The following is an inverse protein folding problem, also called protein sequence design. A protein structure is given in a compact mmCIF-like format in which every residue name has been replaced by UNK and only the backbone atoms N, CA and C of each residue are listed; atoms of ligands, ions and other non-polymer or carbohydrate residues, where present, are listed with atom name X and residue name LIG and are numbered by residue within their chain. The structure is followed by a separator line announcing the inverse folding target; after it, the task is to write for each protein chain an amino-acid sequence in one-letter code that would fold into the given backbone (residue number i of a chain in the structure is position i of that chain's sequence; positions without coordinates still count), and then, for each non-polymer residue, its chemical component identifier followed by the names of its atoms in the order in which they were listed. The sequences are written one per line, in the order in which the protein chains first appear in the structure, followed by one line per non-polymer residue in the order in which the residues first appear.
data_IF_161170108365
#
_entry.id   IF_161170108365
#
_cell.length_a   1.000
_cell.length_b   1.000
_cell.length_c   1.000
_cell.angle_alpha   90.00
_cell.angle_beta   90.00
_cell.angle_gamma   90.00
#
_symmetry.space_group_name_H-M   'P 1'
#
loop_
_entity.id
_entity.type
_entity.pdbx_description
1 polymer ?
#
# COMPACT_ATOMS: atom_id res chain seq x y z
N UNK A 1 11.45 4.91 11.09
CA UNK A 1 10.45 4.87 11.90
C UNK A 1 9.35 3.74 11.07
N UNK A 2 9.07 4.07 9.80
CA UNK A 2 8.28 2.38 9.48
C UNK A 2 9.27 1.35 9.28
N UNK A 3 10.33 1.00 8.76
CA UNK A 3 11.51 -0.05 8.55
C UNK A 3 11.36 -0.82 9.80
N UNK A 4 11.21 -0.48 11.30
CA UNK A 4 11.25 -1.10 12.01
C UNK A 4 9.77 -1.55 12.88
N UNK A 5 9.10 -1.22 12.16
CA UNK A 5 7.75 -0.85 12.68
C UNK A 5 6.76 -2.33 12.85
N UNK A 6 6.52 -2.95 13.71
CA UNK A 6 5.79 -4.40 13.61
C UNK A 6 4.85 -4.73 13.20
N UNK A 7 3.87 -3.42 12.77
CA UNK A 7 2.82 -3.62 11.95
C UNK A 7 2.62 -2.64 10.71
N UNK A 8 3.71 -3.04 9.84
CA UNK A 8 4.03 -1.74 9.16
C UNK A 8 2.92 -2.60 7.74
N UNK A 9 3.14 -4.27 7.32
CA UNK A 9 2.70 -4.80 6.97
C UNK A 9 0.53 -4.50 6.96
N UNK A 10 -0.05 -4.99 7.83
CA UNK A 10 -1.53 -4.51 8.24
C UNK A 10 -1.63 -3.02 8.00
N UNK A 11 -0.65 -2.03 8.29
CA UNK A 11 -0.97 -0.59 8.49
C UNK A 11 -0.90 -0.31 6.67
N UNK A 12 -0.25 -1.09 5.99
CA UNK A 12 0.16 -0.94 4.37
C UNK A 12 -1.56 -1.25 3.92
N UNK A 13 -1.98 -2.34 4.30
CA UNK A 13 -2.88 -3.19 3.78
C UNK A 13 -4.18 -2.18 3.58
N UNK A 14 -4.71 -1.84 5.04
CA UNK A 14 -5.55 -0.38 5.88
C UNK A 14 -5.47 0.34 4.79
N UNK A 15 -4.72 1.07 4.89
CA UNK A 15 -4.61 2.23 3.77
C UNK A 15 -5.15 2.17 2.39
N UNK A 16 -4.64 0.73 1.28
CA UNK A 16 -5.08 0.22 0.55
C UNK A 16 -6.22 -0.07 0.29
N UNK A 17 -6.79 -1.00 1.31
CA UNK A 17 -8.28 -1.34 1.45
C UNK A 17 -9.18 0.53 1.76
N UNK A 18 -8.50 1.31 2.41
CA UNK A 18 -9.80 2.36 2.79
C UNK A 18 -9.31 3.48 1.76
N UNK A 19 -8.48 3.05 1.06
CA UNK A 19 -8.26 4.05 -0.45
C UNK A 19 -7.44 5.41 0.35
N UNK A 20 -6.73 5.25 1.36
CA UNK A 20 -6.80 6.36 2.09
C UNK A 20 -5.56 7.38 0.83
N UNK A 21 -6.07 8.75 0.69
CA UNK A 21 -5.54 9.81 -0.16
C UNK A 21 -4.04 9.95 0.63
N UNK A 22 -3.93 10.66 1.43
CA UNK A 22 -2.65 11.31 1.72
C UNK A 22 -1.49 10.66 2.66
N UNK A 23 -0.21 11.01 2.87
CA UNK A 23 0.53 10.33 4.21
C UNK A 23 1.38 9.24 3.84
N UNK A 24 2.28 8.59 4.51
CA UNK A 24 3.33 7.37 4.95
C UNK A 24 2.40 6.53 5.02
N UNK A 25 1.73 4.97 4.48
CA UNK A 25 1.57 4.30 5.35
C UNK A 25 1.78 3.25 5.04
N UNK A 26 2.22 2.00 6.15
CA UNK A 26 3.26 1.24 6.33
C UNK A 26 4.64 1.24 5.61
N UNK A 27 5.11 2.43 5.42
CA UNK A 27 6.41 3.08 4.97
C UNK A 27 6.00 2.97 3.37
N UNK A 28 5.16 3.14 2.65
CA UNK A 28 5.01 3.67 1.15
C UNK A 28 4.32 4.85 1.15
N UNK A 29 5.14 6.13 0.45
CA UNK A 29 4.22 7.15 0.10
C UNK A 29 3.00 6.68 -0.78
N UNK A 30 2.54 7.89 -0.89
CA UNK A 30 1.20 8.24 -1.88
C UNK A 30 1.04 6.83 -3.11
N UNK A 31 2.35 7.90 -3.92
CA UNK A 31 2.86 7.45 -5.38
C UNK A 31 3.05 5.96 -5.24
N UNK A 32 3.75 5.12 -4.30
CA UNK A 32 4.56 3.91 -3.90
C UNK A 32 2.70 3.09 -3.81
N UNK A 33 1.68 3.48 -2.70
CA UNK A 33 0.61 2.54 -2.62
C UNK A 33 -0.24 2.91 -4.47
N UNK A 34 -0.32 4.14 -5.01
CA UNK A 34 -0.86 4.13 -6.28
C UNK A 34 -0.11 2.87 -7.02
N UNK A 35 1.06 2.41 -7.24
CA UNK A 35 1.90 1.65 -7.77
C UNK A 35 1.32 -0.31 -7.26
N UNK A 36 1.30 -0.08 -6.14
CA UNK A 36 0.53 -1.37 -6.20
C UNK A 36 -0.48 -2.07 -6.04
N UNK A 37 -1.47 -0.91 -6.32
CA UNK A 37 -2.94 -1.10 -6.16
C UNK A 37 -2.91 -1.01 -8.05
N UNK A 38 -1.84 -0.66 -8.78
CA UNK A 38 -2.11 -0.59 -10.71
C UNK A 38 -1.16 -2.30 -10.70
N UNK A 39 -0.66 -2.79 -9.62
CA UNK A 39 0.26 -4.02 -9.75
C UNK A 39 -0.88 -5.45 -9.57
N UNK A 40 -1.49 -4.88 -8.31
CA UNK A 40 -2.50 -6.27 -8.14
C UNK A 40 -3.73 -6.07 -8.73
N UNK A 41 -3.89 -4.64 -10.12
CA UNK A 41 -5.41 -4.97 -10.88
C UNK A 41 -4.78 -5.88 -12.34
N UNK A 42 -3.16 -5.55 -12.46
CA UNK A 42 -1.97 -6.15 -13.34
C UNK A 42 -2.42 -7.64 -13.35
N UNK A 43 -2.32 -8.32 -12.18
CA UNK A 43 -2.41 -9.58 -11.70
C UNK A 43 -3.04 -10.18 -11.97
N UNK A 44 -4.59 -9.39 -11.55
CA UNK A 44 -6.01 -9.70 -11.64
C UNK A 44 -6.20 -10.01 -13.37
N UNK A 45 -5.76 -9.54 -14.45
CA UNK A 45 -5.96 -9.29 -15.71
C UNK A 45 -4.96 -10.56 -16.39
N UNK A 46 -4.06 -10.31 -15.96
CA UNK A 46 -3.22 -11.70 -16.61
C UNK A 46 -3.53 -13.30 -16.08
N UNK A 47 -4.62 -13.33 -14.85
CA UNK A 47 -5.48 -14.80 -14.64
C UNK A 47 -6.23 -15.07 -15.71
#
# INVERSE_FOLDING_TARGET
ICATCPVSAPCLEYALDNRIEHGVWGGHSERSRRRILKGRRLELTVR
#
